data_IF_742636773478
#
_entry.id   IF_742636773478
#
_cell.length_a   1.000
_cell.length_b   1.000
_cell.length_c   1.000
_cell.angle_alpha   90.00
_cell.angle_beta   90.00
_cell.angle_gamma   90.00
#
_symmetry.space_group_name_H-M   'P 1'
#
loop_
_entity.id
_entity.type
_entity.pdbx_description
1 polymer ?
#
# COMPACT_ATOMS: atom_id res chain seq x y z
N UNK A 1 1.22 15.54 39.28
CA UNK A 1 1.00 16.98 37.69
C UNK A 1 0.84 15.42 36.96
N UNK A 2 -0.20 15.33 36.27
CA UNK A 2 -0.25 14.34 35.39
C UNK A 2 0.33 14.76 33.78
N UNK A 3 0.68 13.77 33.09
CA UNK A 3 1.57 14.06 31.78
C UNK A 3 0.62 14.02 30.87
N UNK A 4 -0.76 14.71 31.30
CA UNK A 4 -1.48 15.14 30.21
C UNK A 4 -1.81 16.20 29.81
N UNK A 5 -1.86 17.61 31.63
CA UNK A 5 -0.92 18.66 31.05
C UNK A 5 0.41 19.00 30.95
N UNK A 6 1.44 18.60 30.59
CA UNK A 6 2.44 18.58 29.95
C UNK A 6 2.43 18.56 28.38
N UNK A 7 1.81 17.65 28.37
CA UNK A 7 1.85 17.35 26.82
C UNK A 7 1.31 18.37 25.93
N UNK A 8 -0.01 19.25 26.90
CA UNK A 8 -1.03 20.30 26.47
C UNK A 8 0.13 21.17 26.46
N UNK A 9 0.75 21.38 27.33
CA UNK A 9 1.84 22.87 27.13
C UNK A 9 3.02 22.70 26.21
N UNK A 10 3.57 21.80 25.79
CA UNK A 10 4.72 21.31 25.50
C UNK A 10 4.71 20.47 23.83
N UNK A 11 3.52 20.51 23.88
CA UNK A 11 3.15 19.17 22.25
C UNK A 11 2.64 20.63 21.53
N UNK A 12 3.46 20.33 20.39
CA UNK A 12 2.46 21.41 19.49
C UNK A 12 1.77 20.64 18.61
N UNK A 13 1.44 19.58 18.54
CA UNK A 13 0.16 18.50 17.81
C UNK A 13 -0.32 18.41 18.68
N UNK A 14 -0.79 18.48 20.21
CA UNK A 14 -1.52 18.53 21.46
C UNK A 14 -2.93 18.52 20.60
N UNK A 15 -3.67 17.27 20.63
CA UNK A 15 -5.48 17.47 20.17
C UNK A 15 -5.33 17.76 19.00
N UNK A 16 -4.02 17.44 17.70
CA UNK A 16 -4.43 17.58 16.36
C UNK A 16 -4.09 15.99 16.20
N UNK A 17 -5.04 15.64 15.31
CA UNK A 17 -4.38 14.07 14.91
C UNK A 17 -2.83 13.93 14.19
N UNK A 18 -1.89 13.46 14.85
CA UNK A 18 -0.83 13.56 14.43
C UNK A 18 -1.00 12.90 12.73
N UNK A 19 -0.67 13.90 11.94
CA UNK A 19 -0.06 13.71 10.81
C UNK A 19 1.03 12.66 10.50
N UNK A 20 0.82 11.37 10.29
CA UNK A 20 1.76 10.33 10.69
C UNK A 20 1.68 10.14 9.00
N UNK A 21 3.20 10.58 8.26
CA UNK A 21 3.10 10.17 6.70
C UNK A 21 2.66 8.47 6.58
N UNK A 22 2.01 8.76 5.80
CA UNK A 22 1.99 7.24 5.15
C UNK A 22 2.67 6.54 4.29
N UNK A 23 3.28 5.46 4.64
CA UNK A 23 4.20 4.48 3.88
C UNK A 23 3.56 3.40 3.06
N UNK A 24 4.60 2.99 1.80
CA UNK A 24 4.78 1.83 1.49
C UNK A 24 5.33 1.44 0.86
N UNK A 25 5.75 0.19 1.40
CA UNK A 25 6.67 -0.85 1.00
C UNK A 25 6.45 -1.23 -0.25
N UNK A 26 7.38 -1.43 -1.45
CA UNK A 26 7.39 -1.12 -2.77
C UNK A 26 8.19 -2.25 -3.17
N UNK A 27 7.78 -2.94 -4.02
CA UNK A 27 9.22 -3.91 -4.97
C UNK A 27 8.93 -4.38 -6.86
N UNK A 28 9.81 -4.96 -6.97
CA UNK A 28 9.72 -4.61 -8.82
C UNK A 28 8.29 -5.88 -8.59
N UNK A 29 7.91 -6.01 -9.84
CA UNK A 29 7.19 -7.23 -10.29
C UNK A 29 7.57 -8.43 -10.00
N UNK A 30 7.78 -8.71 -8.74
CA UNK A 30 8.14 -10.31 -8.71
C UNK A 30 7.11 -11.38 -8.04
N UNK A 31 7.31 -12.11 -8.47
CA UNK A 31 6.91 -13.62 -8.24
C UNK A 31 7.19 -14.56 -7.65
N UNK A 32 6.72 -14.89 -6.42
CA UNK A 32 7.35 -16.06 -5.33
C UNK A 32 6.30 -17.57 -5.75
N UNK A 33 6.85 -18.60 -5.71
CA UNK A 33 6.66 -20.04 -5.89
C UNK A 33 7.14 -20.86 -5.56
N UNK A 34 7.31 -20.71 -3.62
CA UNK A 34 7.80 -21.56 -2.88
C UNK A 34 8.99 -21.08 -2.84
N UNK A 35 10.02 -21.82 -3.10
CA UNK A 35 11.55 -21.64 -3.38
C UNK A 35 12.34 -20.70 -4.56
N UNK A 36 11.25 -20.62 -5.60
CA UNK A 36 11.56 -20.22 -7.21
C UNK A 36 10.85 -18.32 -6.97
N UNK A 37 12.14 -18.02 -7.46
CA UNK A 37 11.94 -16.42 -7.85
C UNK A 37 11.17 -15.96 -9.19
N UNK A 38 10.63 -15.36 -9.59
CA UNK A 38 10.51 -14.72 -10.94
C UNK A 38 10.58 -13.25 -11.29
N UNK A 39 11.49 -12.33 -11.25
CA UNK A 39 11.70 -11.16 -10.97
C UNK A 39 10.92 -10.65 -13.03
N UNK A 40 9.92 -9.59 -13.19
CA UNK A 40 9.92 -9.64 -14.42
C UNK A 40 10.39 -8.42 -14.80
N UNK A 41 10.83 -7.56 -13.76
CA UNK A 41 11.51 -6.46 -14.37
C UNK A 41 12.62 -6.18 -13.01
N UNK A 42 13.79 -5.54 -12.57
CA UNK A 42 14.58 -5.30 -11.63
C UNK A 42 13.96 -3.74 -11.37
N UNK A 43 13.44 -3.42 -12.47
CA UNK A 43 13.10 -1.53 -12.12
C UNK A 43 12.11 -1.47 -11.07
N UNK A 44 10.97 -0.78 -10.66
CA UNK A 44 9.97 -0.68 -10.27
C UNK A 44 9.59 -0.43 -11.14
N UNK A 45 7.56 -1.23 -11.23
CA UNK A 45 6.78 -0.98 -12.67
C UNK A 45 6.34 0.44 -12.21
N UNK A 46 6.55 1.44 -13.86
CA UNK A 46 6.24 2.58 -13.74
C UNK A 46 5.03 2.91 -13.75
N UNK A 47 3.87 2.18 -13.64
CA UNK A 47 2.03 2.56 -13.51
C UNK A 47 2.13 2.39 -11.77
N UNK A 48 2.96 1.58 -11.40
CA UNK A 48 3.11 1.39 -9.94
C UNK A 48 3.30 2.15 -9.09
N UNK A 49 4.49 2.91 -9.71
CA UNK A 49 5.24 3.95 -9.14
C UNK A 49 4.33 5.18 -9.07
N UNK A 50 3.82 5.52 -10.13
CA UNK A 50 2.89 6.64 -10.48
C UNK A 50 1.40 6.30 -9.29
N UNK A 51 0.92 5.12 -9.24
CA UNK A 51 -0.03 4.96 -8.29
C UNK A 51 0.57 5.10 -6.89
N UNK A 52 1.54 4.99 -6.43
CA UNK A 52 2.19 4.79 -5.24
C UNK A 52 2.76 6.25 -4.74
N UNK A 53 3.25 7.07 -5.54
CA UNK A 53 2.95 8.24 -5.28
C UNK A 53 1.82 9.21 -5.25
N UNK A 54 0.72 8.78 -6.04
CA UNK A 54 -0.26 9.43 -5.57
C UNK A 54 -1.10 9.33 -4.52
N UNK A 55 -0.62 7.61 -3.87
CA UNK A 55 -1.40 7.79 -2.39
C UNK A 55 -0.82 8.16 -0.87
N UNK A 56 0.80 7.40 -1.72
CA UNK A 56 1.31 7.51 0.09
C UNK A 56 2.78 8.61 0.03
N UNK A 57 3.37 8.89 0.98
CA UNK A 57 4.12 9.77 0.93
C UNK A 57 5.17 9.74 1.10
N UNK A 58 5.69 8.74 1.38
CA UNK A 58 7.25 7.77 1.03
C UNK A 58 6.94 6.46 0.66
N UNK A 59 8.05 6.00 0.04
CA UNK A 59 8.84 4.73 -0.35
C UNK A 59 9.63 4.05 0.24
N UNK A 60 9.55 2.58 0.86
CA UNK A 60 10.30 2.08 0.93
C UNK A 60 10.56 0.93 0.15
N UNK A 61 12.10 0.85 -0.46
CA UNK A 61 11.83 -0.24 -1.52
C UNK A 61 13.06 -1.40 -0.62
N UNK A 62 12.80 -2.19 -0.09
CA UNK A 62 14.14 -2.84 0.45
C UNK A 62 14.79 -3.83 -0.24
N UNK A 63 16.22 -3.09 -0.03
CA UNK A 63 17.38 -4.34 -0.55
C UNK A 63 17.53 -5.73 0.32
N UNK A 64 17.91 -6.37 -0.52
CA UNK A 64 18.97 -7.71 0.47
C UNK A 64 20.20 -7.57 -0.19
N UNK A 65 20.77 -7.80 0.94
CA UNK A 65 22.54 -8.33 0.70
C UNK A 65 22.77 -9.35 -0.29
N UNK A 66 21.62 -10.29 -0.61
CA UNK A 66 22.18 -11.28 -1.91
C UNK A 66 21.17 -10.99 -3.29
N UNK A 67 21.09 -10.35 -3.00
CA UNK A 67 19.80 -10.05 -4.22
C UNK A 67 19.71 -8.18 -4.21
N UNK A 68 20.91 -7.24 -5.15
CA UNK A 68 20.60 -5.78 -5.02
C UNK A 68 20.07 -5.89 -6.46
N UNK A 69 18.48 -5.11 -6.97
CA UNK A 69 18.39 -4.34 -7.73
C UNK A 69 18.83 -2.92 -8.17
N UNK A 70 19.33 -2.81 -9.14
CA UNK A 70 19.67 -1.46 -9.71
C UNK A 70 18.85 -0.42 -9.88
N UNK A 71 18.67 0.46 -9.38
CA UNK A 71 17.95 1.92 -9.29
C UNK A 71 18.18 2.59 -11.32
N UNK A 72 17.04 2.42 -11.19
CA UNK A 72 16.83 3.26 -12.69
C UNK A 72 16.62 5.14 -12.67
N UNK A 73 16.16 5.35 -13.66
CA UNK A 73 16.47 7.19 -13.47
C UNK A 73 15.12 7.68 -12.63
N UNK A 74 13.95 6.77 -12.64
CA UNK A 74 12.92 7.28 -11.77
C UNK A 74 13.15 6.87 -10.43
N UNK A 75 13.69 6.15 -10.01
CA UNK A 75 13.64 5.35 -8.26
C UNK A 75 14.86 6.44 -7.95
N UNK A 76 16.12 6.62 -8.87
CA UNK A 76 17.53 7.48 -8.89
C UNK A 76 16.73 9.47 -7.90
N UNK A 77 15.61 9.56 -8.72
CA UNK A 77 15.17 11.05 -8.85
C UNK A 77 14.30 10.61 -7.41
N UNK A 78 13.92 9.95 -7.02
CA UNK A 78 12.55 9.94 -5.52
C UNK A 78 13.53 9.41 -4.88
N UNK A 79 14.66 8.61 -4.85
CA UNK A 79 15.65 8.62 -3.96
C UNK A 79 16.23 9.91 -3.37
N UNK A 80 16.75 10.81 -4.37
CA UNK A 80 17.47 12.10 -4.47
C UNK A 80 16.22 13.13 -3.69
N UNK A 81 14.58 13.20 -3.78
CA UNK A 81 13.72 13.65 -3.37
C UNK A 81 13.63 13.44 -1.86
N UNK A 82 13.93 12.29 -1.56
CA UNK A 82 13.97 11.60 -0.10
C UNK A 82 12.32 11.46 -0.05
N UNK A 83 12.24 11.14 -1.20
CA UNK A 83 10.61 10.32 -1.46
C UNK A 83 10.72 8.67 -0.88
N UNK A 84 11.64 8.05 -2.05
CA UNK A 84 12.19 6.59 -1.62
C UNK A 84 13.41 6.39 -0.62
N UNK A 85 13.43 5.37 -0.14
CA UNK A 85 14.27 4.74 0.90
C UNK A 85 14.69 3.56 0.72
N UNK A 86 16.23 3.18 0.84
CA UNK A 86 16.41 1.75 0.34
C UNK A 86 17.25 0.69 1.70
N UNK A 87 16.49 0.80 2.51
CA UNK A 87 17.02 0.05 3.91
C UNK A 87 17.43 -1.38 2.95
N UNK A 88 18.57 -1.75 4.11
CA UNK A 88 19.46 -3.43 3.36
C UNK A 88 18.94 -4.41 4.60
N UNK A 89 18.06 -5.28 4.68
CA UNK A 89 18.03 -6.18 5.40
C UNK A 89 18.79 -7.53 4.65
N UNK A 90 19.42 -8.35 5.97
CA UNK A 90 20.43 -9.05 5.96
C UNK A 90 19.33 -10.51 5.84
N UNK A 91 19.06 -11.40 5.25
CA UNK A 91 17.94 -12.37 5.47
C UNK A 91 18.60 -13.85 5.39
N UNK A 92 18.47 -14.43 6.08
CA UNK A 92 19.20 -15.84 6.03
C UNK A 92 18.31 -17.02 5.21
N UNK A 93 18.45 -17.27 3.70
CA UNK A 93 17.24 -18.27 3.31
C UNK A 93 17.76 -19.31 1.82
N UNK A 94 17.02 -19.25 0.78
CA UNK A 94 17.18 -19.06 -0.91
C UNK A 94 16.40 -17.62 -0.63
N UNK A 95 16.89 -17.33 -2.15
CA UNK A 95 16.43 -15.94 -2.59
C UNK A 95 15.50 -15.46 -2.38
N UNK A 96 14.32 -16.28 -3.06
CA UNK A 96 12.96 -16.00 -2.74
C UNK A 96 12.31 -16.36 -1.24
N UNK A 97 12.80 -16.91 -0.63
CA UNK A 97 12.46 -16.76 1.24
C UNK A 97 13.07 -15.64 1.81
N UNK A 98 14.55 -15.34 1.44
CA UNK A 98 15.57 -13.99 1.63
C UNK A 98 14.29 -12.75 0.97
N UNK A 99 14.13 -12.49 -0.04
CA UNK A 99 13.07 -11.38 -0.58
C UNK A 99 11.84 -11.39 0.33
N UNK A 100 10.85 -12.47 0.47
CA UNK A 100 9.65 -11.97 0.75
C UNK A 100 9.99 -11.54 2.71
N UNK A 101 10.57 -12.30 2.88
CA UNK A 101 11.01 -11.96 4.34
C UNK A 101 11.94 -10.65 4.54
N UNK A 102 12.36 -10.11 3.69
CA UNK A 102 13.13 -8.56 3.44
C UNK A 102 11.71 -7.59 3.35
N UNK A 103 11.14 -8.02 2.47
CA UNK A 103 9.49 -6.91 2.25
C UNK A 103 8.85 -7.19 3.64
N UNK A 104 8.80 -8.21 4.38
CA UNK A 104 7.85 -8.25 5.65
C UNK A 104 8.80 -7.83 6.80
N UNK A 105 9.92 -7.96 7.18
CA UNK A 105 10.72 -7.23 7.55
C UNK A 105 10.55 -6.05 7.78
N UNK A 106 10.64 -4.95 6.70
CA UNK A 106 10.82 -3.68 6.37
C UNK A 106 8.92 -3.43 6.82
N UNK A 107 8.00 -3.72 6.05
CA UNK A 107 6.82 -3.47 7.05
C UNK A 107 6.69 -3.65 8.43
N UNK A 108 7.37 -4.53 8.98
CA UNK A 108 7.15 -4.51 10.29
C UNK A 108 8.48 -3.33 10.89
N UNK A 109 9.23 -3.35 10.70
CA UNK A 109 9.76 -2.38 11.51
C UNK A 109 9.52 -0.70 11.45
N UNK A 110 8.80 -0.57 10.12
CA UNK A 110 7.84 0.37 9.66
C UNK A 110 6.97 0.75 10.48
N UNK A 111 6.14 -0.45 10.92
CA UNK A 111 4.90 -0.64 11.50
C UNK A 111 4.88 -0.41 12.74
N UNK A 112 6.02 -0.97 13.25
CA UNK A 112 5.90 -0.35 15.00
C UNK A 112 6.55 0.68 15.42
N UNK A 113 7.34 1.45 14.18
CA UNK A 113 7.43 3.08 14.88
C UNK A 113 6.22 3.83 14.79
N UNK A 114 5.51 3.29 13.20
CA UNK A 114 4.27 4.24 13.45
C UNK A 114 3.13 3.46 12.73
N UNK A 115 2.66 2.74 13.94
CA UNK A 115 1.27 2.14 13.57
C UNK A 115 -0.03 2.57 12.88
N UNK A 116 -0.25 1.73 11.98
CA UNK A 116 -0.90 1.61 11.07
C UNK A 116 -0.93 2.66 9.87
N UNK A 117 0.27 3.18 9.93
CA UNK A 117 0.38 3.97 8.53
C UNK A 117 1.47 3.42 7.65
N UNK A 118 1.73 2.34 7.66
CA UNK A 118 2.72 1.45 6.56
C UNK A 118 1.59 0.54 5.62
N UNK A 119 1.72 -0.05 4.73
CA UNK A 119 1.16 -0.92 4.18
C UNK A 119 2.48 -1.95 3.31
N UNK A 120 1.99 -2.72 2.67
CA UNK A 120 3.31 -3.66 1.67
C UNK A 120 2.33 -3.76 0.17
N UNK A 121 2.63 -3.38 -0.42
CA UNK A 121 2.24 -3.46 -2.19
C UNK A 121 2.43 -4.75 -2.72
N UNK A 122 0.91 -5.40 -2.64
CA UNK A 122 0.70 -6.16 -3.30
C UNK A 122 -0.16 -6.18 -4.72
N UNK A 123 0.80 -6.97 -5.54
CA UNK A 123 -0.20 -7.10 -6.71
C UNK A 123 0.66 -7.82 -7.71
N UNK A 124 0.45 -7.83 -8.99
CA UNK A 124 1.02 -7.91 -10.37
C UNK A 124 1.57 -7.32 -10.74
N UNK A 125 1.85 -6.07 -10.52
CA UNK A 125 2.79 -5.26 -10.79
C UNK A 125 4.09 -5.06 -9.46
N UNK A 126 3.71 -5.57 -8.23
CA UNK A 126 4.55 -5.60 -7.53
C UNK A 126 5.14 -7.00 -6.67
N UNK A 127 4.64 -7.52 -5.54
CA UNK A 127 4.75 -8.50 -5.37
C UNK A 127 3.85 -9.20 -4.97
N UNK A 128 3.77 -10.39 -5.69
CA UNK A 128 3.07 -11.51 -5.57
C UNK A 128 3.72 -12.91 -4.76
N UNK A 129 2.91 -13.19 -3.76
CA UNK A 129 3.79 -14.04 -3.13
C UNK A 129 2.71 -15.39 -3.16
N UNK A 130 2.70 -16.19 -4.04
CA UNK A 130 2.04 -17.37 -3.71
C UNK A 130 2.26 -18.49 -3.45
N UNK A 131 0.96 -18.82 -2.48
CA UNK A 131 1.59 -20.06 -1.65
C UNK A 131 1.34 -19.70 0.10
N UNK A 132 -0.16 -19.18 0.60
CA UNK A 132 -0.53 -19.36 1.75
C UNK A 132 0.41 -19.32 2.94
N UNK A 133 1.53 -18.67 3.00
CA UNK A 133 2.34 -18.12 3.98
C UNK A 133 1.75 -16.93 5.22
N UNK A 134 0.72 -16.29 4.23
CA UNK A 134 -0.35 -15.49 5.62
C UNK A 134 -1.08 -16.23 5.70
N UNK A 135 -1.03 -16.22 7.70
CA UNK A 135 -2.60 -17.31 8.10
C UNK A 135 -3.47 -16.32 7.83
N UNK A 136 -4.41 -17.33 7.78
CA UNK A 136 -6.37 -16.81 7.53
C UNK A 136 -6.14 -15.95 8.35
N UNK A 137 -6.11 -15.09 8.84
CA UNK A 137 -6.20 -13.93 10.13
C UNK A 137 -7.77 -13.05 9.01
N UNK A 138 -8.50 -13.36 9.49
CA UNK A 138 -10.29 -12.32 9.22
C UNK A 138 -9.75 -10.87 8.54
N UNK A 139 -9.53 -10.40 7.62
CA UNK A 139 -9.66 -9.61 6.97
C UNK A 139 -10.77 -9.41 6.35
N UNK A 140 -10.54 -7.60 6.41
CA UNK A 140 -11.86 -7.31 5.16
C UNK A 140 -11.14 -6.41 3.84
N UNK A 141 -11.20 -6.89 2.92
CA UNK A 141 -10.89 -6.62 1.62
C UNK A 141 -11.94 -5.43 1.07
N UNK A 142 -11.39 -4.74 1.26
CA UNK A 142 -11.80 -3.24 0.21
C UNK A 142 -11.07 -2.99 -1.27
N UNK A 143 -12.10 -3.38 -2.05
CA UNK A 143 -11.72 -3.31 -3.82
C UNK A 143 -12.57 -1.97 -4.12
N UNK A 144 -11.19 -1.21 -4.75
CA UNK A 144 -11.94 0.14 -5.12
C UNK A 144 -11.90 0.11 -7.01
N UNK A 145 -13.15 -0.30 -7.44
CA UNK A 145 -13.23 -0.32 -8.97
C UNK A 145 -13.56 1.32 -9.36
N UNK A 146 -12.56 1.12 -10.04
CA UNK A 146 -12.67 2.55 -10.94
C UNK A 146 -12.55 3.72 -10.24
N UNK A 147 -12.44 3.81 -9.10
CA UNK A 147 -12.94 4.84 -8.30
C UNK A 147 -12.24 6.35 -8.39
N UNK A 148 -10.79 5.87 -8.65
CA UNK A 148 -9.99 6.88 -8.29
C UNK A 148 -8.83 6.97 -9.45
N UNK A 149 -8.80 7.99 -11.00
CA UNK A 149 -8.13 7.65 -11.87
C UNK A 149 -6.84 7.85 -11.41
N UNK A 150 -5.72 6.96 -11.74
CA UNK A 150 -4.20 6.90 -11.72
C UNK A 150 -3.88 7.84 -12.56
N UNK A 151 -2.70 8.37 -12.91
CA UNK A 151 -2.29 8.93 -13.79
C UNK A 151 -1.24 7.84 -14.64
N UNK A 152 -0.82 7.86 -15.68
CA UNK A 152 -0.87 6.78 -16.90
C UNK A 152 0.76 7.03 -16.59
N UNK A 153 1.41 5.62 -17.04
CA UNK A 153 3.15 4.95 -16.71
C UNK A 153 3.95 6.35 -17.49
N UNK A 154 3.69 7.55 -18.31
CA UNK A 154 4.07 8.05 -19.35
C UNK A 154 4.17 9.91 -18.39
N UNK A 155 3.22 10.16 -17.76
CA UNK A 155 3.73 11.30 -16.45
C UNK A 155 4.41 11.57 -15.95
N UNK A 156 5.19 12.42 -16.09
CA UNK A 156 6.01 12.86 -15.49
C UNK A 156 5.93 12.42 -13.81
N UNK A 157 6.79 11.99 -12.73
CA UNK A 157 7.09 11.58 -11.04
C UNK A 157 6.74 13.20 -10.23
N UNK A 158 7.42 14.30 -11.49
CA UNK A 158 7.28 15.55 -10.60
C UNK A 158 6.11 16.25 -10.91
N UNK A 159 5.69 15.95 -11.69
CA UNK A 159 3.54 16.26 -12.03
C UNK A 159 3.16 16.02 -10.83
N UNK A 160 3.13 14.91 -10.59
CA UNK A 160 2.43 14.15 -9.41
C UNK A 160 2.32 14.57 -8.43
N UNK A 161 3.79 14.64 -8.04
CA UNK A 161 4.42 15.09 -6.77
C UNK A 161 3.47 16.69 -6.75
N UNK A 162 3.70 17.59 -7.23
CA UNK A 162 3.04 18.94 -7.70
C UNK A 162 1.72 18.93 -7.28
N UNK A 163 1.06 18.29 -7.79
CA UNK A 163 -0.27 17.90 -8.23
C UNK A 163 -0.70 17.16 -6.49
N UNK A 164 -0.18 16.57 -6.26
CA UNK A 164 -0.57 16.07 -4.63
C UNK A 164 -0.37 17.34 -3.61
N UNK A 165 0.75 17.61 -3.52
CA UNK A 165 1.25 18.72 -2.95
C UNK A 165 0.08 19.91 -3.48
N UNK A 166 -0.30 20.59 -4.07
CA UNK A 166 -1.21 21.30 -4.26
C UNK A 166 -2.57 20.75 -4.03
N UNK A 167 -2.69 19.86 -4.02
CA UNK A 167 -4.70 19.04 -3.53
C UNK A 167 -4.48 18.13 -1.93
N UNK A 168 -3.05 18.48 -1.29
CA UNK A 168 -3.46 18.09 0.04
C UNK A 168 -4.21 18.03 0.77
N UNK A 169 -4.86 19.01 0.61
CA UNK A 169 -6.63 18.89 1.85
C UNK A 169 -7.56 18.17 1.62
N UNK A 170 -7.73 18.16 -0.15
CA UNK A 170 -8.57 17.13 -0.67
C UNK A 170 -8.02 15.77 -0.82
N UNK A 171 -6.92 15.55 -0.68
CA UNK A 171 -5.97 13.79 -0.58
C UNK A 171 -6.72 13.78 0.74
N UNK A 172 -6.52 14.79 1.38
CA UNK A 172 -6.86 13.76 2.93
C UNK A 172 -7.89 13.92 3.10
N UNK A 173 -9.17 14.73 2.80
CA UNK A 173 -10.25 13.94 2.70
C UNK A 173 -10.51 12.86 2.23
N UNK A 174 -10.24 12.82 1.23
CA UNK A 174 -10.25 11.55 0.46
C UNK A 174 -9.81 9.69 1.30
N UNK A 175 -8.75 10.21 2.13
CA UNK A 175 -8.17 9.00 2.40
C UNK A 175 -9.13 9.11 3.97
N UNK A 176 -9.71 9.95 4.42
CA UNK A 176 -10.59 9.85 5.63
C UNK A 176 -12.00 9.03 5.21
N UNK A 177 -12.59 9.31 4.07
CA UNK A 177 -13.57 8.90 3.81
C UNK A 177 -13.50 7.27 3.33
N UNK A 178 -12.01 6.83 2.76
CA UNK A 178 -11.88 5.55 2.84
C UNK A 178 -11.74 4.94 4.36
N UNK A 179 -11.36 5.27 5.41
CA UNK A 179 -11.11 5.04 6.82
C UNK A 179 -12.50 5.05 7.01
N UNK A 180 -13.41 5.97 7.09
CA UNK A 180 -14.89 5.47 7.42
C UNK A 180 -15.51 5.00 6.63
N UNK A 181 -15.24 4.21 5.90
CA UNK A 181 -16.15 3.24 4.33
C UNK A 181 -15.50 1.55 5.27
N UNK A 182 -14.03 1.68 5.20
CA UNK A 182 -13.41 0.65 6.61
C UNK A 182 -14.27 0.45 7.56
N UNK A 183 -14.20 1.42 8.30
CA UNK A 183 -14.83 1.24 9.48
C UNK A 183 -16.49 0.80 9.93
N UNK A 184 -16.78 1.51 9.09
CA UNK A 184 -18.62 1.00 8.75
C UNK A 184 -18.40 -0.40 7.87
N UNK A 185 -17.52 -1.02 7.15
CA UNK A 185 -17.96 -2.09 7.27
C UNK A 185 -17.65 -3.38 8.44
N UNK A 186 -16.50 -3.18 9.12
CA UNK A 186 -15.89 -3.86 10.08
C UNK A 186 -17.01 -3.66 11.53
N UNK A 187 -17.89 -2.90 11.62
CA UNK A 187 -18.46 -2.69 12.86
C UNK A 187 -19.85 -3.35 12.27
N UNK A 188 -20.51 -3.73 11.30
CA UNK A 188 -21.64 -4.14 10.95
C UNK A 188 -21.76 -5.83 10.62
N UNK A 189 -22.34 -6.56 12.23
CA UNK A 189 -22.32 -7.66 12.59
C UNK A 189 -23.29 -8.67 11.36
N UNK A 190 -23.59 -8.28 10.52
CA UNK A 190 -23.62 -8.63 9.40
C UNK A 190 -22.59 -8.29 8.35
N UNK A 191 -21.65 -9.06 8.23
CA UNK A 191 -20.60 -8.65 6.98
C UNK A 191 -20.35 -9.22 5.77
N UNK A 192 -22.02 -9.87 5.88
CA UNK A 192 -21.78 -10.05 4.24
C UNK A 192 -23.16 -9.78 3.88
N UNK A 193 -23.94 -9.40 4.47
CA UNK A 193 -25.22 -8.85 4.17
C UNK A 193 -25.17 -7.22 3.55
N UNK A 194 -24.90 -6.33 4.90
CA UNK A 194 -24.73 -4.67 4.67
C UNK A 194 -23.75 -4.35 3.36
N UNK A 195 -22.81 -5.53 3.09
CA UNK A 195 -21.67 -4.79 2.34
C UNK A 195 -22.55 -5.20 0.67
N UNK A 196 -23.71 -5.28 0.33
CA UNK A 196 -24.13 -5.55 -0.91
C UNK A 196 -24.44 -4.66 -1.26
N UNK A 197 -24.71 -3.60 -0.30
CA UNK A 197 -25.78 -2.52 -0.93
C UNK A 197 -25.77 -0.97 -0.29
N UNK A 198 -24.10 -0.35 -0.05
CA UNK A 198 -24.09 0.70 -0.30
C UNK A 198 -23.52 1.47 -0.89
N UNK A 199 -24.92 2.00 -1.65
CA UNK A 199 -25.04 3.35 -2.53
C UNK A 199 -24.64 4.37 -2.08
N UNK A 200 -23.25 4.89 -2.38
CA UNK A 200 -23.32 6.84 -2.02
C UNK A 200 -24.34 7.39 -2.84
N UNK A 201 -25.36 7.67 -2.00
CA UNK A 201 -26.20 8.29 -2.84
C UNK A 201 -25.96 10.01 -2.28
N UNK A 202 -24.61 10.44 -2.80
CA UNK A 202 -24.78 12.07 -2.87
C UNK A 202 -24.14 12.51 -3.89
N UNK A 203 -24.51 13.78 -4.01
CA UNK A 203 -24.93 14.35 -5.20
C UNK A 203 -23.62 14.90 -6.01
N UNK A 204 -23.59 15.08 -7.45
CA UNK A 204 -23.17 15.25 -8.30
C UNK A 204 -21.78 14.24 -8.56
N UNK A 205 -22.10 13.62 -9.96
CA UNK A 205 -21.40 12.42 -10.87
C UNK A 205 -20.34 11.97 -9.89
N UNK A 206 -20.71 10.51 -10.34
CA UNK A 206 -20.08 9.35 -10.11
C UNK A 206 -20.68 8.24 -9.59
N UNK A 207 -20.96 7.25 -10.58
CA UNK A 207 -21.76 5.94 -9.91
C UNK A 207 -20.22 4.82 -9.59
N UNK A 208 -20.34 4.69 -7.94
CA UNK A 208 -18.85 4.17 -7.60
C UNK A 208 -19.65 2.70 -7.43
N UNK A 209 -18.95 1.87 -7.73
CA UNK A 209 -19.08 0.34 -7.70
C UNK A 209 -18.07 -0.07 -6.31
N UNK A 210 -18.18 -0.66 -5.19
CA UNK A 210 -18.10 -0.88 -4.05
C UNK A 210 -18.31 -2.49 -4.61
N UNK A 211 -17.17 -3.77 -4.52
CA UNK A 211 -17.24 -5.07 -4.70
C UNK A 211 -16.65 -5.44 -3.11
N UNK A 212 -16.94 -5.39 -2.39
CA UNK A 212 -16.62 -6.74 -1.02
C UNK A 212 -17.18 -8.07 -1.20
N UNK A 213 -15.55 -8.89 -1.23
CA UNK A 213 -15.90 -10.52 -1.38
C UNK A 213 -15.68 -10.92 0.11
N UNK A 214 -16.26 -11.95 0.24
CA UNK A 214 -15.72 -12.43 1.49
C UNK A 214 -15.31 -13.95 0.78
N UNK A 215 -13.83 -14.30 1.24
CA UNK A 215 -13.42 -15.17 0.62
C UNK A 215 -13.17 -16.31 0.94
N UNK A 216 -14.35 -17.26 0.87
CA UNK A 216 -14.23 -18.53 1.20
C UNK A 216 -13.56 -19.30 0.11
N UNK A 217 -12.36 -20.29 0.56
CA UNK A 217 -11.51 -20.91 -0.03
C UNK A 217 -12.16 -22.03 -1.18
N UNK A 218 -12.33 -22.11 -2.60
CA UNK A 218 -12.78 -22.90 -3.66
C UNK A 218 -12.13 -22.92 -4.44
N UNK A 219 -11.68 -23.93 -4.71
CA UNK A 219 -10.79 -24.67 -5.89
C UNK A 219 -10.94 -24.19 -7.39
N UNK A 220 -11.22 -23.35 -8.36
CA UNK A 220 -11.67 -23.34 -9.29
C UNK A 220 -10.54 -23.18 -10.36
N UNK A 221 -9.56 -24.02 -11.40
CA UNK A 221 -8.93 -23.88 -12.27
C UNK A 221 -9.30 -22.70 -13.29
N UNK A 222 -8.08 -22.21 -13.80
CA UNK A 222 -8.68 -21.02 -14.92
C UNK A 222 -8.43 -22.43 -16.12
N UNK A 223 -9.64 -22.14 -16.79
CA UNK A 223 -10.06 -22.54 -17.82
C UNK A 223 -9.70 -21.31 -18.96
N UNK A 224 -8.59 -21.50 -19.62
CA UNK A 224 -8.53 -20.27 -20.46
C UNK A 224 -9.41 -20.25 -21.44
N UNK A 225 -9.92 -19.26 -21.98
CA UNK A 225 -10.28 -19.01 -23.55
C UNK A 225 -9.61 -17.59 -24.55
N UNK A 226 -9.23 -18.05 -25.29
CA UNK A 226 -9.03 -17.37 -26.44
C UNK A 226 -9.58 -16.03 -26.53
#
# INVERSE_FOLDING_TARGET
MGQSKWRKENDPDYGKPKSVKSGLIVSPPIVIEGSRLYARSTNLDPQELRFSLLFWDQLVWPSSRAIHFASGPDEKFLEAAGILSRPDFTVWGDGASGIAAGQIQAFIEHNEREPGAWCLAQGENSLLIQNNQFYDQRGTLLELHRAIPVPDKDVPLAEILEFKQRRSDEFGILKQQIENLYLQSTGSTDSEIALGGVYIQDSQRANFLIQASGWVGGQHGWIGRN
#
